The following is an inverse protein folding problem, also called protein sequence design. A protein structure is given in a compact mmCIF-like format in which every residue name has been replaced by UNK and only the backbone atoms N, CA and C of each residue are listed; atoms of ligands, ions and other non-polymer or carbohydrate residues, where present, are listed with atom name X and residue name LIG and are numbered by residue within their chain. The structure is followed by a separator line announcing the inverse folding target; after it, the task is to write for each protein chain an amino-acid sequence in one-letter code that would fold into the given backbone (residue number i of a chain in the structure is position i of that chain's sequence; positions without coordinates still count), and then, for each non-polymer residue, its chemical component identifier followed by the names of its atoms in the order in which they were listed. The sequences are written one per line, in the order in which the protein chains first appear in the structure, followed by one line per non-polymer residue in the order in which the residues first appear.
data_IF_613849569829
#
_entry.id   IF_613849569829
#
_cell.length_a   1.000
_cell.length_b   1.000
_cell.length_c   1.000
_cell.angle_alpha   90.00
_cell.angle_beta   90.00
_cell.angle_gamma   90.00
#
_symmetry.space_group_name_H-M   'P 1'
#
loop_
_entity.id
_entity.type
_entity.pdbx_description
1 polymer ?
#
# COMPACT_ATOMS: atom_id res chain seq x y z
N UNK A 1 -3.18 -8.03 -7.46
CA UNK A 1 -1.96 -7.20 -6.65
C UNK A 1 -0.94 -8.57 -5.55
N UNK A 2 0.07 -8.02 -5.16
CA UNK A 2 0.53 -9.08 -4.16
C UNK A 2 1.62 -8.25 -3.23
N UNK A 3 1.05 -9.01 -2.35
CA UNK A 3 1.29 -7.95 -0.70
C UNK A 3 2.35 -10.04 -0.13
N UNK A 4 3.63 -9.44 0.23
CA UNK A 4 4.39 -10.28 0.36
C UNK A 4 4.79 -9.91 1.68
N UNK A 5 5.03 -11.55 2.56
CA UNK A 5 5.72 -11.08 3.93
C UNK A 5 6.75 -12.60 4.16
N UNK A 6 7.64 -12.20 4.40
CA UNK A 6 8.77 -12.91 4.82
C UNK A 6 9.37 -13.02 5.92
N UNK A 7 8.83 -13.58 7.06
CA UNK A 7 8.64 -13.59 8.52
C UNK A 7 10.33 -13.76 9.19
N UNK A 8 10.89 -14.55 8.33
CA UNK A 8 12.44 -14.69 8.52
C UNK A 8 13.29 -13.49 8.53
N UNK A 9 13.20 -12.86 7.53
CA UNK A 9 13.65 -11.67 6.89
C UNK A 9 12.63 -10.16 7.41
N UNK A 10 11.86 -10.36 8.11
CA UNK A 10 10.92 -9.47 8.78
C UNK A 10 10.56 -8.34 7.83
N UNK A 11 10.49 -8.52 6.45
CA UNK A 11 10.33 -7.62 5.20
C UNK A 11 8.84 -8.24 5.11
N UNK A 12 8.59 -7.15 3.86
CA UNK A 12 7.20 -7.52 2.80
C UNK A 12 7.44 -6.60 1.66
N UNK A 13 6.89 -7.09 0.89
CA UNK A 13 6.97 -5.66 -0.38
C UNK A 13 5.37 -5.69 -0.82
N UNK A 14 4.73 -4.69 -1.31
CA UNK A 14 3.45 -4.72 -2.08
C UNK A 14 3.82 -4.19 -3.31
N UNK A 15 3.41 -5.23 -4.16
CA UNK A 15 3.59 -4.91 -6.10
C UNK A 15 2.16 -4.01 -6.17
N UNK A 16 1.92 -3.29 -6.63
CA UNK A 16 0.81 -1.92 -6.84
C UNK A 16 0.72 -2.25 -8.63
N UNK A 17 1.58 -2.23 -9.20
CA UNK A 17 1.24 -2.70 -10.74
C UNK A 17 1.49 -4.00 -11.40
N UNK A 18 0.53 -4.27 -12.03
CA UNK A 18 0.53 -5.88 -12.76
C UNK A 18 2.10 -6.06 -13.62
N UNK A 19 3.00 -7.35 -12.75
CA UNK A 19 3.97 -7.75 -13.37
C UNK A 19 4.48 -8.63 -13.65
N UNK A 20 5.30 -9.48 -14.69
CA UNK A 20 5.20 -10.89 -15.36
C UNK A 20 6.04 -11.29 -13.63
N UNK A 21 6.89 -11.09 -13.38
CA UNK A 21 6.96 -11.54 -11.60
C UNK A 21 6.25 -11.99 -10.91
N UNK A 22 5.08 -11.64 -10.58
CA UNK A 22 3.47 -11.59 -9.79
C UNK A 22 3.07 -13.49 -9.87
N UNK A 23 3.48 -13.77 -11.45
CA UNK A 23 2.97 -14.85 -11.80
C UNK A 23 3.68 -16.04 -11.33
N UNK A 24 4.97 -16.03 -10.99
CA UNK A 24 5.30 -17.23 -10.24
C UNK A 24 4.94 -17.60 -8.41
N UNK A 25 4.33 -16.47 -8.04
CA UNK A 25 3.16 -16.57 -6.71
C UNK A 25 2.21 -17.72 -6.77
N UNK A 26 2.16 -18.13 -6.33
CA UNK A 26 0.58 -19.11 -6.15
C UNK A 26 0.23 -19.30 -4.84
N UNK A 27 -1.00 -19.20 -4.43
CA UNK A 27 -1.83 -19.41 -2.42
C UNK A 27 -0.99 -20.52 -1.78
N UNK A 28 -0.88 -21.40 -3.02
CA UNK A 28 -0.34 -22.78 -2.65
C UNK A 28 1.20 -22.83 -1.79
N UNK A 29 1.77 -21.80 -2.40
CA UNK A 29 2.97 -21.91 -2.14
C UNK A 29 3.19 -20.39 -0.39
N UNK A 30 2.04 -20.27 -0.26
CA UNK A 30 1.52 -19.27 0.93
C UNK A 30 1.00 -20.18 2.39
N UNK A 31 1.93 -19.73 3.73
CA UNK A 31 1.29 -20.05 5.01
C UNK A 31 0.34 -19.54 5.11
N UNK A 32 -0.51 -18.29 4.60
CA UNK A 32 -1.72 -17.64 4.67
C UNK A 32 -2.88 -18.14 5.24
N UNK A 33 -2.72 -19.41 4.22
CA UNK A 33 -4.04 -20.48 4.52
C UNK A 33 -3.96 -21.30 5.84
N UNK A 34 -2.60 -21.05 6.70
CA UNK A 34 -2.98 -21.63 7.66
C UNK A 34 -3.66 -20.57 9.23
N UNK A 35 -3.98 -19.69 8.67
CA UNK A 35 -4.82 -18.11 9.18
C UNK A 35 -6.04 -17.83 8.98
N UNK A 36 -6.32 -18.05 7.65
CA UNK A 36 -7.52 -17.60 6.78
C UNK A 36 -7.84 -18.26 5.72
N UNK A 37 -9.06 -18.41 5.35
CA UNK A 37 -9.80 -19.36 4.17
C UNK A 37 -9.10 -18.83 2.86
N UNK A 38 -7.99 -18.87 2.30
CA UNK A 38 -7.75 -18.13 1.29
C UNK A 38 -9.25 -17.58 0.31
N UNK A 39 -9.47 -18.30 -0.28
CA UNK A 39 -10.98 -18.16 -1.22
C UNK A 39 -11.62 -16.67 -0.77
N UNK A 40 -11.67 -16.46 0.49
CA UNK A 40 -12.74 -15.31 1.17
C UNK A 40 -11.70 -14.01 1.70
N UNK A 41 -10.30 -14.01 0.97
CA UNK A 41 -9.38 -12.90 1.16
C UNK A 41 -9.43 -12.06 -0.13
N UNK A 42 -10.39 -10.95 0.13
CA UNK A 42 -10.25 -9.95 -1.06
C UNK A 42 -10.26 -8.32 -0.52
N UNK A 43 -9.67 -7.54 -0.87
CA UNK A 43 -9.91 -6.10 -0.73
C UNK A 43 -11.07 -5.71 -1.19
N UNK A 44 -11.85 -4.66 -0.16
CA UNK A 44 -13.43 -4.70 -0.36
C UNK A 44 -13.27 -2.97 -0.90
N UNK A 45 -14.12 -3.11 -1.79
CA UNK A 45 -14.34 -1.74 -2.96
C UNK A 45 -15.31 -0.95 -2.01
N UNK A 46 -14.94 0.23 -1.93
CA UNK A 46 -16.27 1.27 -1.36
C UNK A 46 -16.29 2.57 -1.62
N UNK A 47 -17.78 2.75 -1.84
CA UNK A 47 -17.95 4.25 -2.70
C UNK A 47 -17.98 5.01 -1.37
N UNK A 48 -16.80 6.30 -1.28
CA UNK A 48 -16.79 7.27 -0.38
C UNK A 48 -16.69 8.32 -0.90
N UNK A 49 -17.55 9.22 -1.55
CA UNK A 49 -17.29 10.49 -2.04
C UNK A 49 -16.80 11.41 -1.11
N UNK A 50 -17.35 11.19 0.16
CA UNK A 50 -16.75 12.42 1.02
C UNK A 50 -15.25 12.51 1.62
N UNK A 51 -14.78 11.71 1.09
CA UNK A 51 -13.12 10.98 2.04
C UNK A 51 -12.41 12.09 0.88
N UNK A 52 -13.09 12.49 -0.03
CA UNK A 52 -11.98 13.96 -0.60
C UNK A 52 -11.93 15.28 0.30
N UNK A 53 -13.17 15.54 1.29
CA UNK A 53 -12.84 16.33 2.30
C UNK A 53 -12.08 16.23 3.60
N UNK A 54 -11.64 14.75 3.98
CA UNK A 54 -10.39 14.69 4.79
C UNK A 54 -9.01 14.91 4.11
N UNK A 55 -8.79 14.37 2.90
CA UNK A 55 -7.96 14.45 1.96
C UNK A 55 -7.51 16.47 2.18
N UNK A 56 -8.48 16.94 1.55
CA UNK A 56 -8.08 18.50 1.45
C UNK A 56 -7.98 19.01 2.99
N UNK A 57 -8.09 18.61 3.83
CA UNK A 57 -7.49 18.93 5.22
C UNK A 57 -5.80 18.30 5.22
N UNK A 58 -5.15 17.58 4.22
CA UNK A 58 -4.11 17.01 4.89
C UNK A 58 -2.76 18.09 3.92
N UNK A 59 -1.62 18.04 4.67
CA UNK A 59 -0.87 18.56 3.31
C UNK A 59 -0.55 18.20 2.55
N UNK A 60 -0.54 18.53 1.24
CA UNK A 60 -0.21 18.44 -0.12
C UNK A 60 1.22 19.23 -0.42
N UNK A 61 1.90 17.96 -0.87
CA UNK A 61 3.83 18.57 -0.90
C UNK A 61 3.44 19.39 -2.26
N UNK A 62 4.58 20.05 -2.71
CA UNK A 62 5.10 20.88 -4.04
C UNK A 62 5.81 20.17 -4.60
N UNK A 63 6.63 19.43 -4.40
CA UNK A 63 7.08 18.09 -4.93
C UNK A 63 6.72 16.92 -5.09
N UNK A 64 7.09 16.91 -5.94
CA UNK A 64 7.01 14.96 -6.29
C UNK A 64 7.76 14.02 -5.05
N UNK A 65 7.20 12.71 -5.03
CA UNK A 65 7.52 11.83 -4.22
C UNK A 65 9.13 11.52 -4.44
N UNK A 66 9.11 11.41 -5.64
CA UNK A 66 10.89 11.17 -6.19
C UNK A 66 11.75 11.96 -5.73
N UNK A 67 11.50 13.57 -5.87
CA UNK A 67 11.96 14.64 -5.69
C UNK A 67 12.14 15.01 -4.26
N UNK A 68 11.63 14.49 -2.99
CA UNK A 68 11.59 14.31 -1.47
C UNK A 68 11.81 13.18 -0.77
N UNK A 69 12.14 12.14 -1.43
CA UNK A 69 13.20 11.36 -1.06
C UNK A 69 14.18 11.85 -0.78
N UNK A 70 15.25 11.38 0.49
CA UNK A 70 16.85 11.64 0.85
C UNK A 70 16.71 13.75 1.08
N UNK A 71 15.45 13.90 1.22
CA UNK A 71 15.57 15.79 0.85
C UNK A 71 14.54 16.12 1.90
N UNK A 72 13.69 15.59 2.00
CA UNK A 72 12.53 15.91 3.11
C UNK A 72 12.24 14.77 4.22
N UNK A 73 12.47 13.49 3.78
CA UNK A 73 12.49 12.11 4.63
C UNK A 73 12.95 10.84 4.03
N UNK A 74 13.45 9.50 4.55
CA UNK A 74 14.02 8.70 4.10
C UNK A 74 13.09 7.87 3.85
N UNK A 75 13.02 6.52 2.98
CA UNK A 75 12.42 5.48 2.74
C UNK A 75 13.02 4.70 4.20
N UNK A 76 11.89 4.00 4.75
CA UNK A 76 11.79 2.77 5.55
C UNK A 76 13.58 1.49 5.03
N UNK A 77 12.73 1.51 3.28
CA UNK A 77 13.60 0.64 2.62
C UNK A 77 13.52 1.13 1.15
N UNK A 78 13.84 0.11 0.53
CA UNK A 78 13.58 0.97 -1.15
C UNK A 78 11.99 0.47 -1.32
N UNK A 79 11.29 1.62 -2.58
CA UNK A 79 10.10 2.01 -2.67
C UNK A 79 10.58 2.14 -4.64
N UNK A 80 9.84 1.00 -5.48
CA UNK A 80 10.21 1.36 -7.10
C UNK A 80 8.91 2.12 -7.80
N UNK A 81 9.88 3.02 -8.64
CA UNK A 81 8.73 3.78 -9.08
C UNK A 81 9.43 3.21 -10.51
N UNK A 82 8.51 3.46 -11.92
CA UNK A 82 8.50 3.52 -12.80
C UNK A 82 9.30 4.75 -13.77
N UNK A 83 9.82 4.86 -14.86
CA UNK A 83 10.25 5.91 -15.80
C UNK A 83 9.42 7.43 -15.06
N UNK A 84 8.40 7.41 -15.54
CA UNK A 84 7.53 8.89 -14.90
C UNK A 84 7.40 9.08 -13.66
N UNK A 85 7.56 8.08 -12.75
CA UNK A 85 7.94 8.34 -11.24
C UNK A 85 6.62 7.60 -10.24
N UNK A 86 5.54 6.39 -11.36
CA UNK A 86 4.68 5.90 -10.89
C UNK A 86 4.82 4.87 -9.66
N UNK A 87 4.66 4.57 -8.94
CA UNK A 87 5.11 3.98 -7.94
C UNK A 87 4.85 2.25 -8.14
N UNK A 88 5.28 1.89 -8.17
CA UNK A 88 5.18 0.08 -9.12
C UNK A 88 5.31 -0.94 -7.72
N UNK A 89 5.91 -0.55 -6.54
CA UNK A 89 6.04 -1.18 -5.36
C UNK A 89 6.82 -0.64 -4.23
N UNK A 90 6.48 -1.17 -3.04
CA UNK A 90 6.67 -0.96 -1.98
C UNK A 90 7.47 -1.59 -0.93
N UNK A 91 8.63 -1.70 -0.78
CA UNK A 91 9.42 -2.86 0.39
C UNK A 91 9.54 -1.56 1.59
N UNK A 92 9.12 -2.79 2.59
CA UNK A 92 8.61 -2.27 3.95
C UNK A 92 8.67 -3.42 5.18
N UNK A 93 9.24 -2.64 6.66
CA UNK A 93 9.08 -3.39 7.26
C UNK A 93 7.82 -4.57 7.53
N UNK A 94 7.88 -5.79 7.79
CA UNK A 94 6.44 -6.26 7.87
C UNK A 94 7.18 -7.87 8.33
N UNK A 95 6.57 -8.07 9.60
CA UNK A 95 6.42 -9.24 10.04
C UNK A 95 5.35 -9.80 10.12
N UNK A 96 5.09 -11.22 10.49
CA UNK A 96 3.57 -11.87 10.64
C UNK A 96 3.13 -11.31 11.72
N UNK A 97 3.07 -10.92 12.38
CA UNK A 97 2.57 -10.06 13.70
C UNK A 97 1.67 -8.78 13.25
N UNK A 98 2.66 -8.43 12.41
CA UNK A 98 1.90 -6.94 11.62
C UNK A 98 1.36 -7.21 10.62
N UNK A 99 1.28 -8.26 9.68
CA UNK A 99 1.19 -8.33 8.20
C UNK A 99 -0.52 -9.33 8.50
N UNK A 100 -0.62 -10.05 9.51
CA UNK A 100 -1.90 -10.93 9.75
C UNK A 100 -2.93 -9.81 10.55
N UNK A 101 -2.77 -9.16 11.07
CA UNK A 101 -3.72 -7.82 11.86
C UNK A 101 -4.18 -7.15 10.53
N UNK A 102 -3.30 -6.46 9.65
CA UNK A 102 -3.68 -5.97 8.72
C UNK A 102 -4.40 -6.61 7.25
N UNK A 103 -4.44 -7.55 7.20
CA UNK A 103 -5.78 -8.36 6.53
C UNK A 103 -6.49 -9.05 7.37
N UNK A 104 -6.52 -9.20 8.58
CA UNK A 104 -7.74 -9.39 9.37
C UNK A 104 -8.78 -8.65 9.90
N UNK A 105 -8.55 -7.26 10.05
CA UNK A 105 -9.03 -5.64 9.83
C UNK A 105 -9.22 -4.69 8.94
N UNK A 106 -9.00 -5.62 7.40
CA UNK A 106 -9.06 -5.18 6.19
C UNK A 106 -8.52 -3.92 6.18
N UNK A 107 -7.20 -3.51 6.78
CA UNK A 107 -6.87 -2.40 6.21
C UNK A 107 -6.50 -1.75 4.90
N UNK A 108 -6.37 -2.67 4.03
CA UNK A 108 -6.01 -2.90 2.77
C UNK A 108 -7.48 -2.51 2.32
N UNK A 109 -8.06 -1.37 2.08
CA UNK A 109 -9.34 -0.90 1.39
C UNK A 109 -9.55 0.02 -0.18
N UNK A 110 -9.91 0.12 -0.70
CA UNK A 110 -9.83 0.31 -2.13
C UNK A 110 -11.08 1.70 -1.95
N UNK A 111 -11.44 2.43 -1.84
CA UNK A 111 -12.00 4.07 -1.86
C UNK A 111 -12.31 4.25 -3.29
N UNK A 112 -13.78 4.18 -3.66
CA UNK A 112 -14.20 5.18 -4.52
C UNK A 112 -14.20 6.81 -4.16
N UNK A 113 -13.93 7.40 -4.72
CA UNK A 113 -13.51 9.04 -3.75
C UNK A 113 -13.48 10.23 -4.85
N UNK A 114 -14.17 11.45 -4.79
CA UNK A 114 -14.27 12.36 -5.53
C UNK A 114 -12.96 13.59 -5.07
N UNK A 115 -11.69 14.01 -5.47
CA UNK A 115 -11.49 14.74 -4.67
C UNK A 115 -10.73 16.05 -5.61
N UNK A 116 -10.55 17.22 -5.15
CA UNK A 116 -9.91 18.56 -6.20
C UNK A 116 -10.99 18.22 -7.27
N UNK A 117 -12.47 18.12 -7.62
CA UNK A 117 -13.24 18.13 -8.51
C UNK A 117 -12.68 16.54 -9.59
N UNK A 118 -11.89 15.71 -9.47
CA UNK A 118 -11.69 14.40 -10.19
C UNK A 118 -12.18 13.05 -9.22
N UNK A 119 -12.15 12.26 -10.29
CA UNK A 119 -12.80 11.04 -9.53
C UNK A 119 -11.41 10.04 -8.92
N UNK A 120 -10.71 9.55 -7.62
CA UNK A 120 -9.96 9.01 -7.96
C UNK A 120 -10.31 7.71 -7.03
N UNK A 121 -9.05 6.41 -7.82
CA UNK A 121 -9.34 5.16 -6.47
C UNK A 121 -8.13 5.39 -4.97
N UNK A 122 -8.36 5.29 -4.42
CA UNK A 122 -7.60 5.44 -2.95
C UNK A 122 -7.99 4.00 -2.26
N UNK A 123 -6.44 3.46 -2.60
CA UNK A 123 -5.99 2.21 -1.94
C UNK A 123 -5.21 2.24 -0.15
N UNK A 124 -5.95 1.79 0.74
CA UNK A 124 -4.98 2.30 1.66
C UNK A 124 -4.40 0.98 2.31
N UNK A 125 -3.05 1.38 2.85
CA UNK A 125 -1.85 0.18 3.41
C UNK A 125 -2.13 -0.34 4.70
N UNK A 126 -3.02 0.77 5.45
CA UNK A 126 -2.87 0.90 7.03
C UNK A 126 -4.34 1.25 7.21
N UNK A 127 -4.66 1.13 8.51
CA UNK A 127 -6.09 1.35 9.38
C UNK A 127 -6.73 3.11 8.87
N UNK A 128 -7.47 3.04 8.18
CA UNK A 128 -7.94 3.87 7.54
C UNK A 128 -8.29 6.36 8.08
N UNK A 129 -8.26 5.44 9.97
CA UNK A 129 -7.77 6.65 10.88
C UNK A 129 -6.21 7.37 10.38
N UNK A 130 -5.57 5.93 10.68
CA UNK A 130 -3.90 6.60 10.66
C UNK A 130 -3.45 7.19 9.14
N UNK A 131 -4.20 6.51 8.12
CA UNK A 131 -3.98 6.90 6.48
C UNK A 131 -4.07 8.79 6.65
N UNK A 132 -5.48 8.63 7.07
CA UNK A 132 -6.39 10.21 6.90
C UNK A 132 -5.99 11.22 8.29
N UNK A 133 -4.93 10.82 8.97
CA UNK A 133 -3.93 11.70 9.82
C UNK A 133 -3.59 12.96 9.17
N UNK A 134 -3.99 14.46 9.55
CA UNK A 134 -3.48 15.32 9.00
C UNK A 134 -2.08 15.55 9.22
N UNK A 135 -1.36 15.25 9.79
CA UNK A 135 -0.34 15.35 9.88
C UNK A 135 0.71 14.59 8.66
N UNK A 136 0.43 13.63 8.08
CA UNK A 136 0.55 12.65 6.97
C UNK A 136 0.64 13.91 5.77
N UNK A 137 1.62 13.28 4.40
CA UNK A 137 1.32 14.17 3.98
C UNK A 137 1.20 13.46 2.45
N UNK A 138 0.38 14.76 1.61
CA UNK A 138 0.30 13.83 0.52
C UNK A 138 1.55 14.23 -0.70
N UNK A 139 2.03 13.28 -1.35
CA UNK A 139 2.97 13.56 -2.46
C UNK A 139 2.28 13.23 -3.65
N UNK A 140 2.07 14.24 -4.72
CA UNK A 140 2.31 13.63 -5.92
C UNK A 140 2.89 12.80 -6.74
N UNK A 141 2.85 11.83 -7.35
CA UNK A 141 3.67 10.89 -7.91
C UNK A 141 4.73 11.16 -9.45
N UNK A 142 3.69 11.87 -10.33
CA UNK A 142 4.43 12.78 -11.43
C UNK A 142 4.04 14.37 -11.47
N UNK A 143 4.31 15.27 -12.12
CA UNK A 143 3.84 16.37 -12.41
C UNK A 143 2.59 16.36 -12.57
N UNK A 144 2.06 15.68 -13.83
CA UNK A 144 0.77 15.40 -13.88
C UNK A 144 -0.29 15.40 -12.96
N UNK A 145 -0.22 14.92 -11.68
CA UNK A 145 -1.06 15.02 -10.50
C UNK A 145 -2.42 13.98 -10.69
N UNK A 146 -1.95 12.98 -11.28
CA UNK A 146 -3.12 12.09 -11.63
C UNK A 146 -2.99 10.67 -10.54
N UNK A 147 -1.94 10.92 -9.81
CA UNK A 147 -1.45 9.61 -8.47
C UNK A 147 -0.82 10.52 -7.96
N UNK A 148 -1.33 10.19 -6.29
CA UNK A 148 -0.53 10.57 -5.62
C UNK A 148 -0.14 9.08 -4.27
N UNK A 149 0.98 9.78 -3.29
CA UNK A 149 0.90 8.99 -1.92
C UNK A 149 0.88 9.39 -0.79
N UNK A 150 0.31 9.18 0.14
CA UNK A 150 -0.43 9.54 1.36
C UNK A 150 1.88 8.80 1.99
N UNK A 151 2.31 9.75 2.70
CA UNK A 151 3.46 9.48 3.68
C UNK A 151 3.28 9.76 4.91
N UNK A 152 3.13 8.55 5.88
CA UNK A 152 3.82 9.15 7.37
C UNK A 152 5.39 9.01 7.52
N UNK A 153 5.34 10.55 8.05
CA UNK A 153 6.99 10.49 8.44
C UNK A 153 6.90 10.78 9.60
N UNK A 154 7.96 9.99 10.46
CA UNK A 154 8.58 10.07 11.67
C UNK A 154 8.93 11.84 11.72
N UNK A 155 8.69 12.38 12.84
CA UNK A 155 9.37 13.43 13.23
C UNK A 155 10.83 13.22 13.53
N UNK A 156 11.35 12.29 14.39
CA UNK A 156 12.33 11.77 14.65
C UNK A 156 13.76 11.66 14.20
N UNK A 157 13.15 10.27 13.29
CA UNK A 157 14.21 9.57 12.28
C UNK A 157 13.88 10.14 11.08
N UNK A 158 13.29 10.82 10.49
CA UNK A 158 12.72 10.98 8.99
C UNK A 158 12.12 9.79 8.46
N UNK A 159 11.74 8.89 9.31
CA UNK A 159 11.68 7.92 7.92
C UNK A 159 10.18 7.90 8.05
N UNK A 160 9.93 7.69 6.36
CA UNK A 160 8.18 7.97 5.91
C UNK A 160 7.82 6.61 5.11
N UNK A 161 6.55 6.01 5.93
CA UNK A 161 6.01 5.00 5.39
C UNK A 161 4.99 5.59 4.68
N UNK A 162 4.57 4.46 3.53
CA UNK A 162 3.23 4.97 2.79
C UNK A 162 2.17 4.33 3.42
N UNK A 163 1.32 5.30 3.56
CA UNK A 163 -0.14 4.71 3.90
C UNK A 163 -1.24 4.60 2.96
N UNK A 164 -1.17 5.43 1.89
CA UNK A 164 -1.79 4.91 0.71
C UNK A 164 -1.56 5.34 -0.57
N UNK A 165 -2.14 4.59 -1.61
CA UNK A 165 -2.07 5.06 -3.11
C UNK A 165 -3.49 5.71 -3.40
N UNK A 166 -3.37 6.70 -4.21
CA UNK A 166 -4.18 7.45 -4.81
C UNK A 166 -4.44 7.71 -6.06
N UNK A 167 -5.19 7.45 -6.77
CA UNK A 167 -4.76 7.06 -8.52
C UNK A 167 -6.13 7.55 -9.13
N UNK A 168 -5.95 8.57 -10.23
CA UNK A 168 -6.86 8.46 -11.17
C UNK A 168 -6.76 7.26 -12.68
N UNK A 169 -5.69 6.68 -12.77
CA UNK A 169 -4.59 5.79 -13.68
C UNK A 169 -5.30 4.85 -13.34
N UNK A 170 -6.49 4.11 -13.69
CA UNK A 170 -6.75 2.39 -13.74
C UNK A 170 -6.29 1.94 -14.57
N UNK A 171 -5.71 2.31 -15.76
CA UNK A 171 -4.08 1.84 -16.54
C UNK A 171 -3.18 1.00 -15.85
N UNK A 172 -2.44 2.38 -15.28
CA UNK A 172 -1.41 1.48 -14.17
C UNK A 172 -1.92 0.71 -12.81
N UNK A 173 -3.16 1.07 -12.44
CA UNK A 173 -3.20 0.72 -10.88
C UNK A 173 -4.72 -0.18 -11.48
N UNK A 174 -4.87 -1.21 -12.00
CA UNK A 174 -6.33 -1.74 -12.07
C UNK A 174 -6.64 -2.26 -11.00
N UNK A 175 -8.35 -1.54 -11.27
CA UNK A 175 -9.35 -1.96 -10.28
C UNK A 175 -9.23 -3.51 -9.80
N UNK A 176 -9.53 -4.01 -11.00
CA UNK A 176 -9.42 -5.63 -10.79
C UNK A 176 -7.99 -6.07 -10.54
N UNK A 177 -6.88 -6.19 -10.65
CA UNK A 177 -5.42 -6.22 -9.99
C UNK A 177 -5.93 -5.74 -8.15
N UNK A 178 -5.89 -4.71 -8.13
CA UNK A 178 -6.08 -4.39 -6.59
C UNK A 178 -6.99 -4.78 -5.59
N UNK A 179 -8.24 -5.44 -6.24
CA UNK A 179 -9.66 -5.92 -5.57
C UNK A 179 -9.16 -7.52 -5.03
N UNK A 180 -7.94 -8.30 -6.01
CA UNK A 180 -7.80 -9.72 -5.82
C UNK A 180 -6.31 -9.24 -5.61
N UNK A 181 -5.58 -9.30 -3.96
CA UNK A 181 -4.31 -9.57 -3.89
C UNK A 181 -4.18 -10.62 -3.51
N UNK A 182 -2.87 -11.27 -3.82
CA UNK A 182 -2.25 -12.37 -3.29
C UNK A 182 -1.61 -11.93 -2.32
N UNK A 183 -2.06 -12.66 -0.85
CA UNK A 183 -1.62 -12.45 0.03
C UNK A 183 -0.31 -13.60 0.77
N UNK A 184 0.92 -13.13 0.54
CA UNK A 184 1.91 -14.12 0.39
C UNK A 184 2.27 -14.39 2.24
N UNK A 185 2.01 -14.67 2.68
CA UNK A 185 2.67 -15.59 4.14
C UNK A 185 4.29 -16.57 3.77
N UNK A 186 5.03 -16.32 4.16
CA UNK A 186 6.74 -17.19 4.59
C UNK A 186 7.06 -17.64 5.56
N UNK A 187 7.27 -18.43 5.51
CA UNK A 187 8.16 -18.79 7.02
C UNK A 187 7.48 -18.51 8.28
N UNK A 188 6.15 -18.94 8.32
CA UNK A 188 5.41 -18.50 9.40
C UNK A 188 6.18 -19.40 10.49
N UNK A 189 5.21 -18.66 11.62
CA UNK A 189 5.73 -19.28 12.75
C UNK A 189 4.72 -20.33 13.42
N UNK A 190 3.92 -20.70 13.05
CA UNK A 190 2.93 -21.86 13.06
C UNK A 190 3.43 -23.17 13.01
N UNK A 191 4.46 -22.99 11.82
CA UNK A 191 4.79 -24.05 11.25
C UNK A 191 6.16 -24.91 12.30
N UNK A 192 6.65 -24.06 12.78
CA UNK A 192 7.48 -24.63 13.93
C UNK A 192 7.04 -24.96 15.40
N UNK A 193 5.58 -24.55 15.39
CA UNK A 193 4.80 -25.03 17.03
C UNK A 193 4.19 -26.28 16.87
N UNK A 194 4.50 -26.87 15.84
CA UNK A 194 4.17 -28.61 15.66
C UNK A 194 5.41 -29.27 15.75
N UNK A 195 6.13 -28.95 15.88
CA UNK A 195 7.71 -29.91 16.30
C UNK A 195 7.79 -30.36 17.67
#
# INVERSE_FOLDING_TARGET
MLITCDNNMQMGYIYLMPNQTTDEYTLEKSDIGLYYDVNSLSIPRIKWLSMGQSLGQMRLATKTYRDAVDKAFHCEYWNDLDSEGYMMGIELYLTEELFLPLVAHQAFKLYDIRWRNCDFRMLTLDAYHDVLNKNNVIYPLSPEKDAFVIVAIDPLSKIGKIMALISARDDLYPIDYLRKPLFMLANSSRYFSRG
#
